data_IF_470234757024
#
_entry.id   IF_470234757024
#
_cell.length_a   1.000
_cell.length_b   1.000
_cell.length_c   1.000
_cell.angle_alpha   90.00
_cell.angle_beta   90.00
_cell.angle_gamma   90.00
#
_symmetry.space_group_name_H-M   'P 1'
#
loop_
_entity.id
_entity.type
_entity.pdbx_description
1 polymer ?
#
# COMPACT_ATOMS: atom_id res chain seq x y z
N UNK A 1 -5.31 10.11 29.34
CA UNK A 1 -5.46 10.87 28.35
C UNK A 1 -6.05 10.37 27.17
N UNK A 2 -7.11 10.39 26.69
CA UNK A 2 -7.69 9.15 25.91
C UNK A 2 -7.17 10.43 24.82
N UNK A 3 -6.52 8.90 23.89
CA UNK A 3 -6.21 9.83 22.48
C UNK A 3 -6.69 10.11 21.49
N UNK A 4 -7.09 11.38 21.41
CA UNK A 4 -7.67 11.84 19.94
C UNK A 4 -7.53 11.77 18.89
N UNK A 5 -6.44 10.80 18.33
CA UNK A 5 -5.79 10.79 17.09
C UNK A 5 -6.15 9.64 16.62
N UNK A 6 -7.46 8.57 17.37
CA UNK A 6 -7.85 7.95 16.57
C UNK A 6 -8.83 8.18 15.30
N UNK A 7 -9.52 9.33 15.13
CA UNK A 7 -10.20 9.89 14.26
C UNK A 7 -9.78 10.06 13.65
N UNK A 8 -8.49 11.01 13.46
CA UNK A 8 -7.63 11.27 12.36
C UNK A 8 -6.38 10.06 11.88
N UNK A 9 -6.19 9.28 12.38
CA UNK A 9 -5.97 7.77 12.13
C UNK A 9 -6.52 7.26 10.73
N UNK A 10 -7.94 6.93 11.06
CA UNK A 10 -8.79 6.54 10.46
C UNK A 10 -9.27 7.85 9.55
N UNK A 11 -9.21 8.27 9.30
CA UNK A 11 -9.79 9.36 8.36
C UNK A 11 -8.35 9.18 7.60
N UNK A 12 -7.07 9.40 7.93
CA UNK A 12 -5.80 8.88 7.20
C UNK A 12 -5.64 7.86 6.98
N UNK A 13 -6.47 7.17 6.76
CA UNK A 13 -6.31 5.92 6.24
C UNK A 13 -7.39 5.46 5.24
N UNK A 14 -8.56 5.75 5.27
CA UNK A 14 -9.49 6.01 4.47
C UNK A 14 -9.17 6.65 3.14
N UNK A 15 -8.80 8.13 3.76
CA UNK A 15 -8.19 9.49 2.14
C UNK A 15 -7.00 8.55 1.29
N UNK A 16 -5.91 8.00 1.97
CA UNK A 16 -5.24 7.18 1.56
C UNK A 16 -5.19 6.08 0.79
N UNK A 17 -6.57 5.27 0.97
CA UNK A 17 -6.70 4.10 0.20
C UNK A 17 -7.41 4.86 -1.12
N UNK A 18 -7.69 5.77 -0.88
CA UNK A 18 -8.88 6.59 -2.44
C UNK A 18 -7.66 7.17 -3.24
N UNK A 19 -6.97 7.69 -2.35
CA UNK A 19 -5.80 8.30 -3.59
C UNK A 19 -4.78 7.50 -3.71
N UNK A 20 -4.51 6.45 -3.48
CA UNK A 20 -3.26 5.49 -3.76
C UNK A 20 -4.45 4.51 -5.20
N UNK A 21 -5.28 4.01 -4.76
CA UNK A 21 -6.08 3.09 -5.92
C UNK A 21 -6.27 3.86 -6.77
N UNK A 22 -6.72 5.55 -7.04
CA UNK A 22 -7.08 6.51 -8.41
C UNK A 22 -5.32 6.41 -9.19
N UNK A 23 -4.25 6.35 -8.16
CA UNK A 23 -3.22 6.69 -8.60
C UNK A 23 -2.66 5.37 -9.79
N UNK A 24 -3.02 3.87 -9.23
CA UNK A 24 -2.95 2.83 -9.53
C UNK A 24 -3.58 3.22 -10.97
N UNK A 25 -5.21 3.46 -10.98
CA UNK A 25 -6.35 3.61 -12.15
C UNK A 25 -6.07 4.30 -13.58
N UNK A 26 -5.23 5.59 -12.89
CA UNK A 26 -4.92 7.06 -14.06
C UNK A 26 -3.44 6.38 -14.60
N UNK A 27 -1.92 6.02 -13.86
CA UNK A 27 -1.07 5.52 -14.06
C UNK A 27 -1.48 4.07 -14.71
N UNK A 28 -2.32 3.16 -15.10
CA UNK A 28 -2.60 1.85 -15.60
C UNK A 28 -3.11 2.56 -17.19
N UNK A 29 -3.95 3.49 -16.76
CA UNK A 29 -4.54 4.39 -17.45
C UNK A 29 -3.84 4.60 -18.76
N UNK A 30 -2.78 5.52 -18.42
CA UNK A 30 -1.86 6.47 -19.25
C UNK A 30 -1.23 5.66 -19.81
N UNK A 31 -0.74 4.68 -19.17
CA UNK A 31 0.61 3.58 -19.82
C UNK A 31 -0.09 2.70 -20.41
N UNK A 32 -1.18 1.75 -20.93
CA UNK A 32 -1.96 1.02 -21.59
C UNK A 32 -2.64 2.11 -22.71
N UNK A 33 -3.11 3.15 -22.40
CA UNK A 33 -4.18 3.94 -23.65
C UNK A 33 -5.49 3.43 -23.18
N UNK A 34 -5.61 2.43 -22.11
CA UNK A 34 -7.13 1.90 -22.22
C UNK A 34 -7.58 2.25 -20.48
N UNK A 35 -8.72 2.85 -20.32
CA UNK A 35 -9.46 3.30 -19.15
C UNK A 35 -9.73 2.14 -18.26
N UNK A 36 -10.52 0.70 -19.29
CA UNK A 36 -11.24 -0.22 -18.90
C UNK A 36 -9.74 -1.24 -18.26
N UNK A 37 -8.88 -1.09 -19.11
CA UNK A 37 -7.41 -2.00 -18.63
C UNK A 37 -7.15 -1.16 -17.20
N UNK A 38 -6.78 -0.16 -17.15
CA UNK A 38 -6.41 0.81 -15.65
C UNK A 38 -7.37 0.36 -14.40
N UNK A 39 -8.57 0.23 -14.77
CA UNK A 39 -9.87 0.00 -13.72
C UNK A 39 -9.50 -1.39 -13.38
N UNK A 40 -9.52 -2.59 -14.42
CA UNK A 40 -9.62 -4.08 -14.23
C UNK A 40 -8.11 -4.34 -13.10
N UNK A 41 -7.01 -3.27 -13.67
CA UNK A 41 -5.41 -3.97 -12.64
C UNK A 41 -6.14 -3.19 -11.23
N UNK A 42 -6.07 -1.79 -11.10
CA UNK A 42 -6.89 -1.01 -10.03
C UNK A 42 -7.55 -1.89 -8.78
N UNK A 43 -8.93 -2.54 -9.64
CA UNK A 43 -9.63 -3.59 -8.90
C UNK A 43 -9.04 -4.84 -8.18
N UNK A 44 -8.29 -5.25 -9.14
CA UNK A 44 -7.33 -6.30 -8.97
C UNK A 44 -6.42 -6.17 -8.32
N UNK A 45 -5.81 -5.09 -8.01
CA UNK A 45 -4.55 -5.10 -6.82
C UNK A 45 -5.35 -4.98 -5.62
N UNK A 46 -6.52 -4.45 -5.81
CA UNK A 46 -7.10 -4.10 -4.35
C UNK A 46 -7.28 -5.26 -3.62
N UNK A 47 -7.52 -6.60 -4.45
CA UNK A 47 -8.35 -7.74 -3.81
C UNK A 47 -7.30 -8.84 -3.87
N UNK A 48 -6.02 -8.44 -4.38
CA UNK A 48 -4.75 -9.54 -4.32
C UNK A 48 -4.13 -9.00 -3.67
N UNK A 49 -3.63 -7.24 -3.20
CA UNK A 49 -3.26 -6.83 -1.71
C UNK A 49 -3.61 -7.50 -0.39
N UNK A 50 -5.04 -7.25 -0.58
CA UNK A 50 -5.88 -8.41 0.87
C UNK A 50 -5.43 -9.00 1.24
N UNK A 51 -5.54 -10.43 0.12
CA UNK A 51 -5.38 -11.75 0.18
C UNK A 51 -3.47 -11.80 0.51
N UNK A 52 -2.48 -11.24 -0.17
CA UNK A 52 -1.83 -10.96 -0.23
C UNK A 52 -1.02 -10.99 1.53
N UNK A 53 -1.97 -9.60 1.72
CA UNK A 53 -1.07 -9.32 2.58
C UNK A 53 -1.67 -10.28 4.32
N UNK A 54 -2.95 -10.26 4.14
CA UNK A 54 -3.29 -11.40 4.87
C UNK A 54 -2.28 -12.75 4.96
N UNK A 55 -2.13 -13.46 4.16
CA UNK A 55 -1.24 -14.39 3.82
C UNK A 55 0.62 -14.14 4.64
N UNK A 56 1.10 -12.95 4.13
CA UNK A 56 2.19 -12.19 4.54
C UNK A 56 1.93 -12.25 6.15
N UNK A 57 0.98 -11.36 6.82
CA UNK A 57 1.21 -11.77 8.04
C UNK A 57 0.75 -12.98 8.86
N UNK A 58 0.46 -14.00 8.19
CA UNK A 58 0.21 -15.04 8.59
C UNK A 58 1.20 -15.67 9.09
N UNK A 59 2.35 -15.87 7.91
CA UNK A 59 3.82 -16.71 7.51
C UNK A 59 4.45 -15.82 8.50
N UNK A 60 4.34 -14.24 8.99
CA UNK A 60 5.14 -13.75 10.01
C UNK A 60 4.57 -13.99 11.03
N UNK A 61 3.22 -14.55 11.42
CA UNK A 61 2.90 -14.70 13.01
C UNK A 61 3.18 -15.91 13.48
N UNK A 62 3.07 -17.21 12.02
CA UNK A 62 3.50 -18.57 12.58
C UNK A 62 5.39 -18.83 12.92
N UNK A 63 6.12 -17.82 12.18
CA UNK A 63 7.62 -17.76 12.16
C UNK A 63 7.98 -16.80 13.60
N UNK A 64 7.08 -16.17 14.15
CA UNK A 64 7.28 -15.48 15.52
C UNK A 64 6.93 -16.67 16.87
N UNK A 65 6.61 -17.45 16.41
CA UNK A 65 6.55 -19.09 17.47
C UNK A 65 7.93 -19.55 17.70
N UNK A 66 8.72 -18.75 18.50
CA UNK A 66 9.98 -19.39 18.54
C UNK A 66 9.74 -20.07 19.90
N UNK A 67 9.92 -21.60 20.06
CA UNK A 67 9.83 -22.42 21.30
C UNK A 67 9.41 -22.31 22.63
N UNK A 68 8.66 -20.71 22.91
CA UNK A 68 8.45 -20.73 24.42
C UNK A 68 7.16 -19.95 24.14
N UNK A 69 6.16 -19.39 23.14
CA UNK A 69 5.45 -18.68 23.00
C UNK A 69 5.46 -17.14 23.25
N UNK A 70 6.93 -17.18 23.26
CA UNK A 70 7.02 -15.27 23.68
C UNK A 70 6.87 -14.66 22.12
N UNK A 71 6.25 -13.69 22.20
CA UNK A 71 6.19 -12.97 20.37
C UNK A 71 7.09 -12.09 20.64
N UNK A 72 8.36 -11.87 19.88
CA UNK A 72 9.41 -11.28 20.25
C UNK A 72 9.22 -9.99 18.93
N UNK A 73 9.09 -8.60 20.29
CA UNK A 73 9.22 -7.94 18.82
C UNK A 73 10.55 -6.83 18.35
N UNK A 74 11.11 -7.28 17.69
CA UNK A 74 12.52 -6.60 17.70
C UNK A 74 12.21 -5.43 16.05
N UNK A 75 13.00 -4.31 16.62
CA UNK A 75 13.20 -3.40 15.31
C UNK A 75 13.44 -4.15 14.07
N UNK A 76 14.51 -5.20 14.08
CA UNK A 76 14.97 -5.48 12.48
C UNK A 76 13.95 -6.58 12.21
N UNK A 77 12.87 -7.17 12.89
CA UNK A 77 11.44 -7.54 12.30
C UNK A 77 10.93 -6.26 11.36
N UNK A 78 10.51 -5.37 12.09
CA UNK A 78 9.65 -4.05 11.46
C UNK A 78 10.30 -3.59 10.14
N UNK A 79 11.31 -3.43 10.00
CA UNK A 79 12.40 -3.55 8.42
C UNK A 79 11.96 -4.86 7.85
N UNK A 80 12.17 -6.04 8.23
CA UNK A 80 12.45 -6.74 7.23
C UNK A 80 10.70 -7.11 6.69
N UNK A 81 9.75 -7.15 7.88
CA UNK A 81 8.21 -7.24 7.23
C UNK A 81 7.75 -5.99 6.06
N UNK A 82 8.35 -4.79 6.55
CA UNK A 82 8.27 -3.30 5.41
C UNK A 82 9.22 -3.89 4.31
N UNK A 83 9.93 -4.96 3.96
CA UNK A 83 11.03 -4.70 3.03
C UNK A 83 10.38 -5.92 2.21
N UNK A 84 9.60 -7.07 3.14
CA UNK A 84 9.17 -8.20 2.01
C UNK A 84 7.71 -8.09 1.69
N UNK A 85 7.09 -7.23 2.45
CA UNK A 85 5.70 -6.51 1.78
C UNK A 85 5.75 -5.84 1.02
N UNK A 86 6.87 -4.72 0.38
CA UNK A 86 7.21 -3.97 -0.39
C UNK A 86 7.68 -4.81 -1.90
N UNK A 87 8.80 -6.11 -1.28
CA UNK A 87 8.94 -6.88 -2.58
C UNK A 87 7.21 -7.50 -3.03
N UNK A 88 6.57 -8.33 -2.65
CA UNK A 88 5.63 -8.79 -2.55
C UNK A 88 4.61 -8.04 -3.46
N UNK A 89 4.26 -6.49 -2.98
CA UNK A 89 3.17 -6.17 -3.72
C UNK A 89 3.59 -5.34 -5.14
N UNK A 90 5.25 -5.21 -5.10
CA UNK A 90 5.46 -4.54 -6.42
C UNK A 90 5.62 -5.87 -7.52
N UNK A 91 5.43 -6.86 -7.06
CA UNK A 91 5.91 -8.22 -7.75
C UNK A 91 4.27 -8.24 -8.49
N UNK A 92 3.42 -8.38 -7.14
CA UNK A 92 1.65 -8.90 -7.46
C UNK A 92 1.91 -7.71 -8.82
N UNK A 93 1.95 -6.46 -8.55
CA UNK A 93 1.51 -5.31 -9.30
C UNK A 93 1.65 -5.92 -10.89
N UNK A 94 3.34 -5.78 -11.04
CA UNK A 94 3.82 -6.17 -11.97
C UNK A 94 2.72 -7.51 -12.83
N UNK A 95 2.70 -8.52 -12.29
CA UNK A 95 2.08 -10.17 -12.72
C UNK A 95 0.66 -9.78 -12.91
N UNK A 96 0.27 -8.77 -12.10
CA UNK A 96 -1.24 -8.74 -12.32
C UNK A 96 -1.63 -8.39 -13.95
N UNK A 97 -0.30 -6.78 -13.88
CA UNK A 97 -0.61 -5.82 -15.38
C UNK A 97 0.06 -6.16 -16.29
N UNK A 98 1.06 -7.70 -16.05
CA UNK A 98 1.47 -8.52 -17.44
C UNK A 98 0.31 -9.88 -17.93
N UNK A 99 -0.59 -10.23 -16.85
CA UNK A 99 -1.27 -10.92 -17.44
C UNK A 99 -3.07 -10.12 -17.62
N UNK A 100 -3.25 -9.23 -17.57
CA UNK A 100 -4.17 -7.93 -17.71
C UNK A 100 -3.80 -7.84 -19.07
N UNK A 101 -2.41 -7.24 -19.28
CA UNK A 101 -1.93 -6.60 -20.63
C UNK A 101 -1.41 -7.68 -21.82
N UNK A 102 -1.24 -8.21 -21.49
CA UNK A 102 -0.57 -10.01 -21.95
C UNK A 102 0.91 -9.25 -22.04
N UNK A 103 1.70 -8.00 -21.74
CA UNK A 103 2.74 -7.59 -21.93
C UNK A 103 3.87 -6.97 -20.47
N UNK A 104 4.68 -8.05 -20.44
CA UNK A 104 5.46 -7.81 -19.06
C UNK A 104 6.12 -6.41 -19.05
N UNK A 105 6.55 -5.64 -20.00
CA UNK A 105 7.05 -4.19 -20.13
C UNK A 105 6.07 -3.44 -19.98
N UNK A 106 4.83 -3.68 -19.99
CA UNK A 106 3.66 -2.77 -19.50
C UNK A 106 3.57 -3.15 -17.79
N UNK A 107 3.38 -3.96 -17.51
CA UNK A 107 3.49 -4.28 -16.16
C UNK A 107 5.16 -4.00 -15.63
N UNK A 108 5.85 -3.66 -15.87
CA UNK A 108 7.57 -3.39 -14.93
C UNK A 108 7.18 -1.49 -15.14
N UNK A 109 6.24 -1.34 -16.27
CA UNK A 109 6.43 0.11 -16.25
C UNK A 109 5.25 0.81 -15.36
N UNK A 110 4.21 -0.19 -15.28
CA UNK A 110 3.34 0.00 -14.05
C UNK A 110 3.99 -0.07 -12.87
N UNK A 111 4.57 -0.85 -12.65
CA UNK A 111 5.29 -1.20 -11.72
C UNK A 111 6.55 0.11 -10.32
N UNK A 112 6.98 0.31 -11.70
CA UNK A 112 8.16 1.36 -11.48
C UNK A 112 7.31 2.47 -11.01
N UNK A 113 6.20 3.05 -12.09
CA UNK A 113 5.99 4.13 -12.05
C UNK A 113 5.26 4.82 -10.64
N UNK A 114 4.30 3.50 -9.97
CA UNK A 114 3.58 3.21 -9.21
C UNK A 114 4.50 3.16 -7.70
N UNK A 115 5.52 2.70 -7.67
CA UNK A 115 6.35 2.83 -6.86
C UNK A 115 7.01 4.73 -6.29
N UNK A 116 7.17 4.71 -7.36
CA UNK A 116 7.56 6.40 -7.45
C UNK A 116 6.48 7.67 -7.08
N UNK A 117 5.60 7.32 -8.11
CA UNK A 117 4.08 8.32 -7.26
C UNK A 117 3.74 7.73 -6.42
N UNK A 118 3.50 6.68 -5.72
CA UNK A 118 3.20 6.48 -4.16
C UNK A 118 3.71 6.95 -3.35
N UNK A 119 5.14 7.37 -3.64
CA UNK A 119 6.30 8.11 -2.99
C UNK A 119 6.15 9.23 -2.50
N UNK A 120 5.85 10.13 -3.73
CA UNK A 120 5.41 11.67 -3.75
C UNK A 120 4.25 11.88 -3.62
N UNK A 121 2.80 10.82 -3.31
CA UNK A 121 1.84 11.31 -3.26
C UNK A 121 1.49 10.99 -1.88
N UNK A 122 2.39 10.03 -0.94
CA UNK A 122 1.69 9.79 0.24
C UNK A 122 2.63 10.85 1.35
N UNK A 123 3.50 11.57 0.67
CA UNK A 123 4.52 12.96 1.41
C UNK A 123 3.27 13.84 1.49
N UNK A 124 3.15 14.10 0.14
CA UNK A 124 1.85 15.53 -0.33
C UNK A 124 0.53 14.99 0.72
N UNK A 125 0.25 13.85 0.81
CA UNK A 125 -1.29 13.35 1.73
C UNK A 125 -0.48 13.53 3.22
N UNK A 126 0.74 13.39 3.49
CA UNK A 126 1.20 13.51 5.05
C UNK A 126 1.33 15.37 5.21
N UNK A 127 1.41 15.79 4.33
CA UNK A 127 2.20 17.06 4.63
C UNK A 127 0.55 17.87 4.34
N UNK A 128 -0.02 17.37 3.76
CA UNK A 128 -1.49 18.26 3.91
C UNK A 128 -2.52 17.52 5.27
N UNK A 129 -2.20 16.38 5.62
CA UNK A 129 -2.89 16.06 6.97
C UNK A 129 -2.00 17.00 8.07
N UNK A 130 -0.78 16.99 7.86
CA UNK A 130 0.16 17.84 8.85
C UNK A 130 -0.21 19.32 9.52
N UNK A 131 -0.99 19.84 7.80
CA UNK A 131 -2.15 21.18 7.95
C UNK A 131 -3.16 21.10 8.67
N UNK A 132 -4.07 20.07 8.88
CA UNK A 132 -5.02 19.81 9.58
C UNK A 132 -5.05 19.61 10.88
N UNK A 133 -5.27 20.25 11.44
CA UNK A 133 -5.68 19.89 12.85
C UNK A 133 -6.96 18.81 13.34
N UNK A 134 -7.41 18.31 12.34
CA UNK A 134 -8.64 17.57 12.95
C UNK A 134 -8.08 16.80 13.23
N UNK A 135 -8.95 16.45 14.33
CA UNK A 135 -8.37 15.39 15.65
C UNK A 135 -7.63 15.57 16.61
N UNK A 136 -6.62 16.65 16.78
CA UNK A 136 -5.56 16.72 17.59
C UNK A 136 -6.67 18.00 18.73
N UNK A 137 -5.64 18.21 19.36
CA UNK A 137 -6.00 19.19 20.74
C UNK A 137 -5.09 20.62 19.75
N UNK A 138 -6.17 21.63 19.66
CA UNK A 138 -5.58 22.66 19.31
C UNK A 138 -4.37 23.54 19.76
N UNK A 139 -3.68 22.99 18.70
CA UNK A 139 -2.05 23.84 19.37
C UNK A 139 -2.28 25.30 19.45
N UNK A 140 -2.14 25.88 20.64
CA UNK A 140 -1.92 26.93 20.62
C UNK A 140 -0.82 28.02 20.08
#
# INVERSE_FOLDING_TARGET
MRDSSHKRHIAKTITWRFVGTIDTIILSWIITGNPLTGLKIGLAEVITKMILYYLHERIWFKINLSKNGKILTSRKRHLAKTLTWRAIGTVDTMLLSFIITGNPMTGLKIGIAEMITKMILYYLHERFWYKLDYGLQPRR
#
